data_IF_701741550298
#
_entry.id   IF_701741550298
#
_cell.length_a   1.000
_cell.length_b   1.000
_cell.length_c   1.000
_cell.angle_alpha   90.00
_cell.angle_beta   90.00
_cell.angle_gamma   90.00
#
_symmetry.space_group_name_H-M   'P 1'
#
loop_
_entity.id
_entity.type
_entity.pdbx_description
1 polymer ?
#
# COMPACT_ATOMS: atom_id res chain seq x y z
N UNK A 1 21.28 30.73 25.25
CA UNK A 1 20.49 31.56 24.90
C UNK A 1 20.85 31.88 23.42
N UNK A 2 19.85 31.61 22.20
CA UNK A 2 20.42 31.06 20.59
C UNK A 2 19.88 32.65 20.15
N UNK A 3 20.91 33.66 20.91
CA UNK A 3 20.60 35.20 19.99
C UNK A 3 21.24 34.98 18.83
N UNK A 4 20.18 34.97 17.60
CA UNK A 4 20.39 35.56 16.34
C UNK A 4 21.56 36.26 15.95
N UNK A 5 22.54 36.15 14.88
CA UNK A 5 23.53 36.53 14.07
C UNK A 5 23.19 38.20 14.11
N UNK A 6 22.24 38.26 13.83
CA UNK A 6 21.70 39.97 13.24
C UNK A 6 21.89 40.69 14.42
N UNK A 7 21.46 40.09 16.10
CA UNK A 7 20.78 40.78 17.11
C UNK A 7 22.58 40.90 17.66
N UNK A 8 23.56 39.32 17.54
CA UNK A 8 24.56 40.07 18.01
C UNK A 8 25.63 41.25 17.58
N UNK A 9 25.13 41.18 16.17
CA UNK A 9 26.47 42.17 15.44
C UNK A 9 25.44 43.46 15.59
N UNK A 10 24.47 43.61 15.92
CA UNK A 10 23.74 45.05 16.29
C UNK A 10 24.06 45.45 17.20
N UNK A 11 24.01 44.47 18.15
CA UNK A 11 24.93 45.08 19.76
C UNK A 11 25.88 45.13 19.68
N UNK A 12 26.85 44.38 19.19
CA UNK A 12 28.62 44.84 19.11
C UNK A 12 28.59 46.47 18.61
N UNK A 13 27.75 46.49 17.53
CA UNK A 13 28.04 48.17 16.80
C UNK A 13 27.70 48.86 17.66
N UNK A 14 26.66 48.79 18.21
CA UNK A 14 26.51 49.54 19.70
C UNK A 14 27.54 50.25 20.83
N UNK A 15 28.07 48.70 21.07
CA UNK A 15 29.24 49.45 22.44
C UNK A 15 30.59 49.73 21.50
N UNK A 16 30.64 49.53 19.93
CA UNK A 16 31.76 49.96 19.77
C UNK A 16 31.71 51.82 19.25
N UNK A 17 30.35 52.29 19.20
CA UNK A 17 30.07 53.56 19.38
C UNK A 17 30.19 54.83 20.23
N UNK A 18 31.10 54.17 21.34
CA UNK A 18 31.69 55.25 22.18
C UNK A 18 30.54 55.79 23.34
N UNK A 19 29.18 55.35 23.34
CA UNK A 19 28.06 55.93 24.01
C UNK A 19 28.31 55.69 25.85
N UNK A 20 27.88 56.63 26.52
CA UNK A 20 27.73 56.66 28.09
C UNK A 20 27.25 55.56 28.12
N UNK A 21 27.68 54.68 29.40
CA UNK A 21 26.94 53.37 29.98
C UNK A 21 25.45 53.39 29.73
N UNK A 22 25.08 54.64 30.43
CA UNK A 22 23.78 54.86 30.93
C UNK A 22 22.85 54.93 29.84
N UNK A 23 23.32 55.22 28.23
CA UNK A 23 22.57 55.56 27.51
C UNK A 23 22.71 54.00 26.64
N UNK A 24 23.38 53.44 26.68
CA UNK A 24 24.07 51.96 25.89
C UNK A 24 22.93 51.28 26.66
N UNK A 25 23.21 50.82 27.84
CA UNK A 25 22.02 49.70 28.47
C UNK A 25 20.71 50.24 27.62
N UNK A 26 20.14 51.41 27.56
CA UNK A 26 18.79 51.72 26.97
C UNK A 26 18.82 51.45 25.41
N UNK A 27 19.54 52.00 24.68
CA UNK A 27 20.04 51.27 23.33
C UNK A 27 19.53 49.49 23.33
N UNK A 28 20.50 49.04 23.95
CA UNK A 28 20.49 47.68 23.50
C UNK A 28 18.79 47.33 24.11
N UNK A 29 18.27 47.50 25.34
CA UNK A 29 16.95 47.14 25.87
C UNK A 29 15.96 47.68 24.68
N UNK A 30 15.92 48.50 24.18
CA UNK A 30 14.78 48.89 22.62
C UNK A 30 15.53 48.04 21.71
N UNK A 31 16.99 47.29 21.81
CA UNK A 31 17.31 46.75 20.25
C UNK A 31 16.71 45.27 20.60
N UNK A 32 16.66 44.56 21.88
CA UNK A 32 15.80 43.19 22.67
C UNK A 32 14.29 43.79 22.37
N UNK A 33 13.85 44.38 22.66
CA UNK A 33 12.24 44.85 22.46
C UNK A 33 11.60 44.79 21.03
N UNK A 34 12.65 45.34 20.08
CA UNK A 34 12.48 45.97 18.81
C UNK A 34 12.44 44.26 18.05
N UNK A 35 13.78 43.64 18.46
CA UNK A 35 13.39 42.02 17.52
C UNK A 35 12.43 41.23 17.92
N UNK A 36 11.74 41.46 19.45
CA UNK A 36 10.86 40.59 20.17
C UNK A 36 9.03 41.32 19.17
N UNK A 37 9.25 42.57 18.75
CA UNK A 37 7.89 43.03 18.18
C UNK A 37 7.81 42.81 16.50
N UNK A 38 9.24 42.65 16.25
CA UNK A 38 9.27 42.27 14.77
C UNK A 38 9.48 41.07 14.42
N UNK A 39 9.41 39.97 15.03
CA UNK A 39 9.68 38.81 15.25
C UNK A 39 8.11 38.47 15.15
N UNK A 40 7.18 38.77 16.35
CA UNK A 40 5.70 38.52 16.53
C UNK A 40 5.32 39.01 15.24
N UNK A 41 5.34 40.69 14.55
CA UNK A 41 5.01 40.99 13.21
C UNK A 41 5.26 39.86 12.25
N UNK A 42 6.36 39.53 12.23
CA UNK A 42 6.98 38.43 10.90
C UNK A 42 6.29 37.30 10.77
N UNK A 43 5.99 36.48 12.29
CA UNK A 43 5.25 35.51 12.05
C UNK A 43 3.76 35.27 12.25
N UNK A 44 3.17 36.59 12.20
CA UNK A 44 1.76 36.80 11.83
C UNK A 44 1.80 37.05 10.49
N UNK A 45 2.09 37.95 10.03
CA UNK A 45 2.38 38.30 8.70
C UNK A 45 2.86 36.85 7.48
N UNK A 46 3.55 35.77 8.04
CA UNK A 46 3.87 35.13 7.47
C UNK A 46 2.49 33.90 7.43
N UNK A 47 1.98 33.84 8.79
CA UNK A 47 0.77 32.88 8.89
C UNK A 47 0.07 33.29 8.16
N UNK A 48 -0.55 34.77 8.23
CA UNK A 48 -1.84 35.52 7.17
C UNK A 48 -1.28 35.36 5.63
N UNK A 49 -0.08 35.24 5.38
CA UNK A 49 0.21 35.07 3.98
C UNK A 49 -0.09 34.01 3.42
N UNK A 50 0.31 32.93 3.94
CA UNK A 50 0.75 31.80 3.58
C UNK A 50 -0.65 31.06 3.72
N UNK A 51 -1.82 31.93 4.51
CA UNK A 51 -3.28 31.56 4.58
C UNK A 51 -4.45 32.15 3.73
N UNK A 52 -3.33 33.35 2.97
CA UNK A 52 -4.28 34.53 1.78
C UNK A 52 -3.64 34.35 0.69
N UNK A 53 -2.61 33.70 0.32
CA UNK A 53 -1.54 34.25 -0.77
C UNK A 53 -2.56 32.69 -1.84
N UNK A 54 -3.00 31.47 -1.17
CA UNK A 54 -3.83 30.69 -2.29
C UNK A 54 -4.82 31.23 -2.24
N UNK A 55 -5.60 32.21 -1.46
CA UNK A 55 -7.29 32.68 -2.00
C UNK A 55 -6.77 33.57 -2.91
N UNK A 56 -5.94 34.39 -3.05
CA UNK A 56 -5.48 35.57 -4.52
C UNK A 56 -5.11 35.06 -5.61
N UNK A 57 -4.48 33.44 -5.31
CA UNK A 57 -4.19 33.02 -6.87
C UNK A 57 -5.05 32.21 -7.21
N UNK A 58 -6.75 32.20 -6.67
CA UNK A 58 -7.67 31.56 -7.28
C UNK A 58 -7.74 29.79 -7.65
N UNK A 59 -6.67 29.35 -6.92
CA UNK A 59 -6.30 27.86 -7.02
C UNK A 59 -6.68 26.93 -5.42
N UNK A 60 -8.30 26.40 -5.71
CA UNK A 60 -8.36 25.86 -4.52
C UNK A 60 -7.43 24.28 -4.28
N UNK A 61 -7.19 24.55 -3.58
CA UNK A 61 -5.92 23.72 -2.95
C UNK A 61 -6.38 22.32 -2.95
N UNK A 62 -7.55 22.15 -2.41
CA UNK A 62 -8.80 21.16 -2.27
C UNK A 62 -8.55 20.38 -3.99
N UNK A 63 -8.91 21.63 -4.52
CA UNK A 63 -9.94 20.78 -5.80
C UNK A 63 -8.63 20.47 -7.18
N UNK A 64 -7.66 20.94 -6.88
CA UNK A 64 -5.96 20.50 -7.47
C UNK A 64 -5.26 19.49 -6.77
N UNK A 65 -5.62 19.09 -5.14
CA UNK A 65 -5.36 17.87 -4.91
C UNK A 65 -6.27 16.93 -5.02
N UNK A 66 -7.49 17.23 -5.23
CA UNK A 66 -8.30 15.89 -5.62
C UNK A 66 -8.44 16.25 -6.94
N UNK A 67 -8.06 16.83 -8.19
CA UNK A 67 -7.65 16.61 -9.28
C UNK A 67 -6.39 15.69 -9.85
N UNK A 68 -5.70 16.27 -8.93
CA UNK A 68 -4.19 15.36 -8.91
C UNK A 68 -4.56 14.12 -8.53
N UNK A 69 -5.27 13.84 -7.42
CA UNK A 69 -5.73 12.20 -7.00
C UNK A 69 -6.18 11.83 -7.97
N UNK A 70 -7.83 12.42 -8.34
CA UNK A 70 -8.40 11.77 -9.86
C UNK A 70 -7.09 11.55 -10.67
N UNK A 71 -6.50 12.06 -11.47
CA UNK A 71 -5.58 11.82 -12.51
C UNK A 71 -4.47 11.15 -12.23
N UNK A 72 -4.11 10.86 -11.12
CA UNK A 72 -3.27 9.54 -10.41
C UNK A 72 -4.26 8.46 -10.11
N UNK A 73 -5.28 8.45 -10.38
CA UNK A 73 -5.84 7.21 -9.78
C UNK A 73 -6.26 6.96 -7.96
N UNK A 74 -5.73 8.03 -7.41
CA UNK A 74 -5.95 7.74 -6.22
C UNK A 74 -7.26 8.44 -5.55
N UNK A 75 -8.29 7.86 -6.26
CA UNK A 75 -9.99 8.34 -5.89
C UNK A 75 -10.12 7.75 -4.57
N UNK A 76 -11.02 8.30 -3.11
CA UNK A 76 -10.99 7.47 -1.98
C UNK A 76 -11.89 7.16 -2.17
N UNK A 77 -13.31 7.19 -3.38
CA UNK A 77 -14.64 6.90 -3.30
C UNK A 77 -14.78 5.82 -3.81
N UNK A 78 -14.13 5.38 -4.01
CA UNK A 78 -14.36 3.11 -4.29
C UNK A 78 -14.40 2.95 -3.11
N UNK A 79 -15.10 2.34 -2.02
CA UNK A 79 -15.44 1.29 -1.02
C UNK A 79 -14.57 0.12 -1.32
N UNK A 80 -13.61 -0.02 -1.37
CA UNK A 80 -12.66 -0.93 -2.28
C UNK A 80 -12.59 -1.81 -1.14
N UNK A 81 -13.43 -2.45 -0.68
CA UNK A 81 -13.29 -3.30 0.21
C UNK A 81 -12.17 -4.56 -0.14
N UNK A 82 -11.09 -4.14 1.12
CA UNK A 82 -9.85 -5.09 0.75
C UNK A 82 -10.72 -5.92 1.28
N UNK A 83 -11.34 -6.93 0.75
CA UNK A 83 -11.51 -8.38 0.88
C UNK A 83 -10.59 -9.72 0.60
N UNK A 84 -9.92 -9.94 1.50
CA UNK A 84 -8.80 -11.02 1.85
C UNK A 84 -9.30 -12.43 0.93
N UNK A 85 -8.73 -13.15 0.24
CA UNK A 85 -9.08 -13.99 -0.80
C UNK A 85 -9.24 -15.61 -0.08
N UNK A 86 -10.60 -15.69 -0.34
CA UNK A 86 -11.58 -17.04 0.36
C UNK A 86 -11.12 -17.75 -0.21
N UNK A 87 -11.09 -19.31 0.10
CA UNK A 87 -11.11 -20.60 -0.31
C UNK A 87 -12.80 -21.10 -0.35
N UNK A 88 -12.72 -21.84 -1.52
CA UNK A 88 -13.77 -22.82 -1.55
C UNK A 88 -14.13 -24.12 -2.24
N UNK A 89 -14.37 -25.30 -1.91
CA UNK A 89 -13.92 -26.44 -2.57
C UNK A 89 -15.79 -26.84 -3.34
N UNK A 90 -15.15 -27.22 -4.34
CA UNK A 90 -16.45 -27.90 -5.23
C UNK A 90 -16.41 -28.49 -6.31
N UNK A 91 -17.39 -29.70 -6.32
CA UNK A 91 -17.30 -30.81 -7.17
C UNK A 91 -17.79 -30.12 -8.46
N UNK A 92 -17.19 -31.13 -9.77
CA UNK A 92 -17.30 -30.98 -11.11
C UNK A 92 -18.59 -31.30 -11.58
N UNK A 93 -19.46 -31.09 -11.80
CA UNK A 93 -20.83 -31.91 -12.24
C UNK A 93 -20.44 -31.84 -13.88
N UNK A 94 -21.71 -32.33 -14.94
CA UNK A 94 -21.89 -32.52 -16.03
C UNK A 94 -21.85 -30.84 -16.75
N UNK A 95 -22.63 -29.84 -16.24
CA UNK A 95 -22.85 -28.81 -16.45
C UNK A 95 -21.23 -27.56 -16.69
N UNK A 96 -20.52 -27.93 -15.51
CA UNK A 96 -19.44 -27.98 -15.68
C UNK A 96 -18.02 -28.41 -16.73
N UNK A 97 -18.20 -29.82 -16.69
CA UNK A 97 -17.11 -30.54 -17.84
C UNK A 97 -18.33 -29.85 -19.27
N UNK A 98 -19.02 -29.84 -19.49
CA UNK A 98 -19.81 -29.02 -20.83
C UNK A 98 -18.97 -28.07 -21.27
N UNK A 99 -19.64 -26.65 -20.00
CA UNK A 99 -18.76 -25.38 -20.17
C UNK A 99 -17.32 -24.92 -20.16
N UNK A 100 -16.38 -26.33 -19.77
CA UNK A 100 -14.86 -26.44 -20.29
C UNK A 100 -14.99 -26.55 -21.29
N UNK A 101 -15.72 -27.80 -22.05
CA UNK A 101 -15.69 -28.24 -23.23
C UNK A 101 -14.48 -28.53 -23.54
N UNK A 102 -13.63 -29.57 -22.90
CA UNK A 102 -12.70 -30.47 -23.10
C UNK A 102 -11.30 -29.45 -23.07
N UNK A 103 -11.35 -28.13 -22.73
CA UNK A 103 -10.35 -27.51 -22.39
C UNK A 103 -9.32 -27.48 -21.42
N UNK A 104 -8.05 -27.44 -21.48
CA UNK A 104 -7.31 -27.10 -20.88
C UNK A 104 -7.35 -25.63 -19.62
N UNK A 105 -7.20 -25.48 -18.60
CA UNK A 105 -7.34 -24.52 -17.18
C UNK A 105 -6.49 -23.38 -18.06
N UNK A 106 -5.13 -23.39 -18.89
CA UNK A 106 -4.77 -22.15 -19.40
C UNK A 106 -5.62 -21.50 -20.55
N UNK A 107 -6.06 -22.37 -21.17
CA UNK A 107 -7.27 -21.76 -22.36
C UNK A 107 -8.74 -21.88 -21.68
N UNK A 108 -8.97 -22.34 -20.45
CA UNK A 108 -10.39 -21.82 -19.86
C UNK A 108 -10.09 -20.22 -19.25
N UNK A 109 -8.91 -20.21 -19.17
CA UNK A 109 -8.99 -18.67 -18.34
C UNK A 109 -9.70 -18.50 -17.12
N UNK A 110 -10.32 -19.34 -16.56
CA UNK A 110 -10.95 -18.94 -15.07
C UNK A 110 -11.03 -17.86 -14.41
N UNK A 111 -9.85 -17.84 -14.10
CA UNK A 111 -9.35 -16.37 -13.34
C UNK A 111 -9.39 -15.01 -14.12
N UNK A 112 -9.87 -14.65 -15.31
CA UNK A 112 -9.62 -14.03 -15.98
C UNK A 112 -11.45 -13.75 -16.21
N UNK A 113 -12.12 -14.98 -16.64
CA UNK A 113 -13.66 -14.38 -16.24
C UNK A 113 -14.34 -14.40 -14.97
N UNK A 114 -13.73 -15.21 -13.94
CA UNK A 114 -14.46 -14.97 -12.86
C UNK A 114 -13.25 -14.49 -11.64
N UNK A 115 -12.04 -14.40 -11.74
CA UNK A 115 -11.42 -13.59 -10.51
C UNK A 115 -10.92 -15.19 -9.81
N UNK A 116 -11.37 -16.00 -9.53
CA UNK A 116 -10.98 -16.84 -8.69
C UNK A 116 -10.05 -18.04 -9.72
N UNK A 117 -9.13 -18.47 -8.64
CA UNK A 117 -7.92 -19.73 -9.34
C UNK A 117 -8.02 -21.08 -8.57
N UNK A 118 -7.98 -22.25 -9.50
CA UNK A 118 -7.81 -23.52 -9.32
C UNK A 118 -6.49 -23.87 -8.34
N UNK A 119 -6.45 -23.72 -6.87
CA UNK A 119 -5.23 -24.14 -6.52
C UNK A 119 -5.22 -25.19 -5.88
N UNK A 120 -5.86 -26.53 -5.87
CA UNK A 120 -6.00 -28.07 -5.81
C UNK A 120 -7.28 -29.14 -6.60
N UNK A 121 -6.76 -30.07 -7.13
CA UNK A 121 -7.52 -30.78 -7.34
C UNK A 121 -7.98 -31.96 -7.14
N UNK A 122 -9.02 -32.55 -6.58
CA UNK A 122 -8.66 -33.91 -5.66
C UNK A 122 -9.01 -34.84 -7.14
N UNK A 123 -8.97 -35.94 -7.72
CA UNK A 123 -9.45 -36.64 -8.83
C UNK A 123 -9.21 -38.13 -8.13
N UNK A 124 -10.34 -38.86 -7.94
CA UNK A 124 -10.31 -40.28 -7.71
C UNK A 124 -9.53 -40.07 -5.77
N UNK A 125 -9.90 -39.50 -5.35
CA UNK A 125 -9.38 -39.48 -3.86
C UNK A 125 -7.63 -39.16 -3.72
N UNK A 126 -6.89 -38.73 -5.00
CA UNK A 126 -5.73 -38.04 -4.91
C UNK A 126 -5.55 -36.71 -5.42
N UNK A 127 -4.72 -35.73 -4.56
CA UNK A 127 -4.70 -34.83 -4.15
C UNK A 127 -3.72 -33.97 -4.91
N UNK A 128 -3.71 -33.23 -6.19
CA UNK A 128 -2.99 -32.79 -6.86
C UNK A 128 -2.93 -31.23 -6.75
N UNK A 129 -1.96 -30.73 -7.33
CA UNK A 129 -1.85 -29.12 -7.38
C UNK A 129 -1.97 -28.94 -9.09
N UNK A 130 -2.97 -28.78 -10.00
CA UNK A 130 -2.74 -28.57 -11.40
C UNK A 130 -2.01 -27.43 -11.88
N UNK A 131 -1.22 -28.21 -13.06
CA UNK A 131 -0.75 -27.32 -13.85
C UNK A 131 -1.78 -26.68 -15.04
N UNK A 132 -1.57 -25.63 -15.77
CA UNK A 132 -2.45 -25.23 -16.65
C UNK A 132 -2.94 -26.07 -17.51
N UNK A 133 -2.15 -27.14 -18.03
CA UNK A 133 -2.31 -28.60 -18.80
C UNK A 133 -3.21 -29.70 -18.31
N UNK A 134 -3.72 -29.07 -17.35
CA UNK A 134 -4.88 -29.77 -16.90
C UNK A 134 -5.71 -29.99 -17.35
N UNK A 135 -6.72 -30.67 -17.54
CA UNK A 135 -8.41 -30.75 -17.66
C UNK A 135 -9.09 -31.07 -17.10
N UNK A 136 -9.92 -30.70 -16.29
CA UNK A 136 -11.12 -30.85 -15.79
C UNK A 136 -11.96 -32.08 -15.99
N UNK A 137 -12.08 -32.88 -14.74
CA UNK A 137 -13.14 -33.87 -15.36
C UNK A 137 -14.56 -34.32 -14.66
N UNK A 138 -15.53 -35.00 -15.12
CA UNK A 138 -16.63 -35.10 -13.93
C UNK A 138 -16.17 -35.65 -12.65
N UNK A 139 -16.62 -34.98 -11.48
CA UNK A 139 -16.48 -35.92 -10.09
C UNK A 139 -15.29 -35.64 -9.67
N UNK A 140 -14.49 -34.67 -10.18
CA UNK A 140 -13.24 -34.12 -9.68
C UNK A 140 -13.91 -32.61 -8.39
N UNK A 141 -12.75 -33.08 -7.42
CA UNK A 141 -13.12 -31.86 -6.58
C UNK A 141 -12.26 -31.04 -6.26
N UNK A 142 -12.41 -29.50 -6.55
CA UNK A 142 -11.52 -28.57 -6.95
C UNK A 142 -11.35 -27.15 -5.93
N UNK A 143 -10.52 -27.07 -5.04
CA UNK A 143 -10.85 -25.81 -4.57
C UNK A 143 -10.52 -24.37 -5.24
N UNK A 144 -11.29 -23.44 -5.31
CA UNK A 144 -10.98 -22.68 -5.66
C UNK A 144 -10.53 -21.39 -4.43
N UNK A 145 -10.03 -20.59 -5.27
CA UNK A 145 -9.59 -19.18 -4.22
C UNK A 145 -9.39 -18.36 -4.81
N UNK A 146 -9.98 -17.28 -4.44
CA UNK A 146 -10.33 -16.05 -5.02
C UNK A 146 -11.22 -14.76 -3.98
N UNK A 147 -11.00 -13.33 -4.54
CA UNK A 147 -12.28 -12.46 -3.81
C UNK A 147 -13.51 -13.36 -3.58
N UNK A 148 -14.46 -12.39 -2.33
CA UNK A 148 -15.73 -12.57 -2.31
C UNK A 148 -16.41 -12.37 -3.52
N UNK A 149 -16.16 -11.29 -4.12
CA UNK A 149 -16.92 -11.18 -4.99
C UNK A 149 -16.90 -12.00 -6.33
N UNK A 150 -15.19 -12.14 -6.51
CA UNK A 150 -15.23 -13.59 -7.29
C UNK A 150 -15.57 -14.79 -7.62
N UNK A 151 -16.25 -14.91 -6.25
CA UNK A 151 -16.74 -16.31 -5.91
C UNK A 151 -18.78 -16.06 -6.16
N UNK A 152 -19.10 -14.74 -6.39
CA UNK A 152 -19.95 -14.32 -6.81
C UNK A 152 -20.17 -14.28 -8.08
N UNK A 153 -18.98 -14.39 -8.69
CA UNK A 153 -19.76 -13.71 -10.24
C UNK A 153 -19.37 -15.43 -10.96
N UNK A 154 -18.96 -16.33 -10.39
CA UNK A 154 -19.16 -17.83 -10.39
C UNK A 154 -20.84 -17.76 -10.73
N UNK A 155 -20.53 -18.67 -12.08
CA UNK A 155 -22.47 -19.51 -12.22
C UNK A 155 -23.12 -19.79 -10.98
N UNK A 156 -24.31 -19.37 -11.45
CA UNK A 156 -25.24 -20.09 -10.31
C UNK A 156 -24.88 -21.54 -9.88
N UNK A 157 -25.04 -22.38 -11.25
CA UNK A 157 -24.80 -23.85 -11.65
C UNK A 157 -23.44 -24.40 -10.50
N UNK A 158 -22.37 -23.56 -10.42
CA UNK A 158 -20.88 -23.49 -9.47
C UNK A 158 -21.38 -23.85 -8.21
N UNK A 159 -22.69 -22.77 -7.69
CA UNK A 159 -22.89 -22.73 -6.22
C UNK A 159 -23.80 -24.10 -5.75
N UNK A 160 -24.80 -23.94 -6.88
CA UNK A 160 -26.05 -24.68 -6.26
C UNK A 160 -25.65 -26.61 -5.74
N UNK A 161 -25.26 -26.45 -4.55
CA UNK A 161 -25.20 -28.15 -4.43
C UNK A 161 -24.08 -28.98 -4.34
N UNK A 162 -23.08 -28.45 -5.49
CA UNK A 162 -22.21 -28.61 -5.55
C UNK A 162 -20.97 -28.44 -4.38
N UNK A 163 -21.24 -27.19 -3.48
CA UNK A 163 -19.61 -26.66 -3.00
C UNK A 163 -19.78 -28.27 -1.72
N UNK A 164 -18.45 -28.29 -1.62
CA UNK A 164 -18.00 -29.38 -0.97
C UNK A 164 -16.98 -29.10 0.50
N UNK A 165 -17.05 -29.57 1.32
CA UNK A 165 -16.81 -29.18 2.42
C UNK A 165 -15.48 -30.94 2.79
N UNK A 166 -14.19 -30.62 1.90
CA UNK A 166 -13.37 -31.54 2.22
C UNK A 166 -12.07 -30.80 3.24
N UNK A 167 -12.01 -31.45 4.11
CA UNK A 167 -10.52 -31.23 4.97
C UNK A 167 -9.22 -30.68 4.25
N UNK A 168 -8.93 -31.46 3.41
CA UNK A 168 -7.47 -31.63 2.99
C UNK A 168 -7.94 -30.49 1.59
N UNK A 169 -8.63 -30.69 1.31
CA UNK A 169 -8.67 -29.65 -0.32
C UNK A 169 -8.37 -27.86 0.32
N UNK A 170 -9.14 -27.76 1.33
CA UNK A 170 -9.49 -26.75 2.24
C UNK A 170 -7.94 -26.19 3.50
N UNK A 171 -7.29 -27.33 3.83
CA UNK A 171 -5.99 -27.24 4.76
C UNK A 171 -5.05 -26.38 3.54
N UNK A 172 -5.30 -25.63 3.58
CA UNK A 172 -4.48 -24.80 2.91
C UNK A 172 -4.32 -23.25 3.57
N UNK A 173 -2.73 -22.73 4.01
CA UNK A 173 -2.67 -21.83 5.36
C UNK A 173 -2.53 -20.57 4.25
N UNK A 174 -3.29 -20.07 3.86
CA UNK A 174 -3.44 -18.23 3.19
C UNK A 174 -2.82 -17.47 4.09
N UNK A 175 -1.75 -17.37 3.82
CA UNK A 175 -0.72 -16.24 4.43
C UNK A 175 -0.82 -14.63 3.51
N UNK A 176 -0.61 -13.59 4.40
CA UNK A 176 -0.63 -12.20 3.47
C UNK A 176 0.94 -11.58 4.12
N UNK A 177 1.47 -11.05 3.17
CA UNK A 177 2.89 -10.75 3.00
C UNK A 177 2.83 -9.58 2.61
N UNK A 178 4.36 -9.33 3.20
CA UNK A 178 4.69 -7.74 2.39
C UNK A 178 6.13 -7.95 1.94
N UNK A 179 6.07 -7.65 0.37
CA UNK A 179 7.38 -8.13 -0.07
C UNK A 179 7.54 -6.78 -1.32
N UNK A 180 8.80 -6.74 -0.56
CA UNK A 180 9.19 -4.94 -1.28
C UNK A 180 10.31 -5.84 -2.50
N UNK A 181 9.85 -4.36 -3.32
CA UNK A 181 9.93 -4.75 -4.41
C UNK A 181 12.35 -4.05 -4.63
N UNK A 182 13.05 -5.25 -4.89
CA UNK A 182 14.55 -5.12 -5.02
C UNK A 182 14.96 -4.90 -6.33
N UNK A 183 14.22 -6.41 -7.07
CA UNK A 183 15.21 -6.88 -7.90
C UNK A 183 14.76 -6.06 -9.46
N UNK A 184 15.65 -6.04 -10.19
CA UNK A 184 15.91 -5.30 -11.44
C UNK A 184 15.27 -5.67 -12.57
N UNK A 185 14.48 -7.08 -12.25
CA UNK A 185 13.91 -8.08 -13.09
C UNK A 185 12.10 -7.43 -12.85
N UNK A 186 12.09 -6.78 -11.93
CA UNK A 186 10.60 -6.71 -11.36
C UNK A 186 10.29 -5.03 -11.35
N UNK A 187 11.80 -4.48 -11.32
CA UNK A 187 11.55 -3.10 -11.26
C UNK A 187 11.88 -2.54 -12.71
N UNK A 188 10.76 -1.22 -12.85
CA UNK A 188 10.01 -0.87 -13.97
C UNK A 188 8.95 -1.39 -14.95
N UNK A 189 8.88 -2.90 -14.30
CA UNK A 189 7.86 -3.63 -15.26
C UNK A 189 6.52 -2.74 -14.79
N UNK A 190 5.47 -3.34 -15.56
CA UNK A 190 3.81 -2.95 -15.48
C UNK A 190 3.60 -4.10 -13.97
N UNK A 191 2.41 -3.70 -13.23
CA UNK A 191 1.69 -4.15 -12.46
C UNK A 191 1.51 -5.90 -13.17
N UNK A 192 0.82 -5.73 -14.65
CA UNK A 192 -0.16 -6.88 -14.80
C UNK A 192 1.27 -7.78 -15.57
N UNK A 193 2.31 -7.41 -16.34
CA UNK A 193 3.69 -8.26 -16.34
C UNK A 193 4.09 -8.57 -15.24
N UNK A 194 3.84 -9.34 -14.22
CA UNK A 194 4.13 -9.91 -12.91
C UNK A 194 3.65 -10.94 -12.89
N UNK A 195 1.95 -10.79 -13.51
CA UNK A 195 1.02 -12.37 -13.79
C UNK A 195 1.21 -12.58 -12.22
N UNK A 196 1.16 -12.25 -11.25
CA UNK A 196 0.88 -12.81 -9.78
C UNK A 196 0.21 -13.67 -9.62
N UNK A 197 -1.09 -13.51 -10.38
CA UNK A 197 -1.87 -14.35 -10.57
C UNK A 197 -2.03 -15.35 -11.34
N UNK A 198 -1.25 -15.94 -12.21
CA UNK A 198 -0.55 -17.54 -12.81
C UNK A 198 -0.24 -17.96 -11.75
N UNK A 199 0.43 -17.52 -10.66
CA UNK A 199 1.33 -18.20 -9.75
C UNK A 199 0.17 -18.38 -8.72
N UNK A 200 -1.09 -17.63 -8.60
CA UNK A 200 -1.94 -18.46 -7.27
C UNK A 200 -1.72 -17.47 -6.49
N UNK A 201 -0.98 -16.25 -6.95
CA UNK A 201 -0.84 -14.84 -5.76
C UNK A 201 -1.87 -14.01 -6.00
N UNK A 202 -2.34 -13.14 -5.06
CA UNK A 202 -3.02 -12.32 -5.05
C UNK A 202 -2.56 -10.64 -4.53
N UNK A 203 -2.46 -9.81 -5.49
CA UNK A 203 -2.33 -8.53 -4.99
C UNK A 203 -3.05 -7.67 -4.24
N UNK A 204 -3.28 -7.24 -2.92
CA UNK A 204 -4.00 -6.80 -2.09
C UNK A 204 -3.29 -5.33 -1.77
N UNK A 205 -2.32 -4.86 -2.09
CA UNK A 205 -2.18 -3.56 -1.82
C UNK A 205 -0.79 -3.00 -2.63
N UNK A 206 -0.55 -1.78 -2.92
CA UNK A 206 0.93 -1.54 -2.92
C UNK A 206 1.02 -0.01 -2.16
N UNK A 207 2.29 -0.34 -1.72
CA UNK A 207 2.46 1.07 -0.93
C UNK A 207 3.87 1.39 -1.86
N UNK A 208 3.93 2.77 -1.71
CA UNK A 208 5.36 3.58 -2.57
C UNK A 208 5.36 5.07 -1.55
N UNK A 209 6.44 5.13 -1.33
CA UNK A 209 7.04 5.68 0.04
C UNK A 209 5.97 6.01 1.55
N UNK A 210 5.38 5.44 1.72
CA UNK A 210 4.02 5.74 2.57
C UNK A 210 2.65 5.65 2.07
N UNK A 211 2.26 6.05 0.96
CA UNK A 211 1.10 5.94 0.94
C UNK A 211 0.78 4.41 -0.35
N UNK A 212 -0.45 4.65 -0.17
CA UNK A 212 -1.14 3.42 -0.99
C UNK A 212 -1.76 4.07 -2.33
N UNK A 213 -1.20 3.20 -3.50
CA UNK A 213 -1.70 3.22 -4.33
C UNK A 213 -2.09 3.24 -5.14
N UNK A 214 -2.96 3.26 -6.28
CA UNK A 214 -4.14 2.70 -6.26
C UNK A 214 -3.31 1.06 -7.81
N UNK A 215 -4.72 -0.06 -7.19
CA UNK A 215 -3.72 -0.98 -7.99
C UNK A 215 -4.66 -1.16 -9.32
N UNK A 216 -3.72 -0.66 -10.40
CA UNK A 216 -3.94 -0.27 -11.85
C UNK A 216 -2.87 -1.49 -12.34
N UNK A 217 -3.32 -2.10 -13.46
CA UNK A 217 -2.20 -2.83 -14.25
C UNK A 217 -1.30 -2.26 -14.93
N UNK A 218 -1.79 -1.05 -15.22
CA UNK A 218 -0.75 -0.18 -15.92
C UNK A 218 0.42 0.18 -14.72
N UNK A 219 0.38 0.57 -13.41
CA UNK A 219 1.15 0.98 -12.99
C UNK A 219 2.60 0.19 -12.74
N UNK A 220 3.59 1.14 -13.01
CA UNK A 220 4.69 0.87 -13.19
C UNK A 220 5.56 0.83 -11.57
N UNK A 221 6.01 -0.79 -11.61
CA UNK A 221 6.81 -0.69 -10.21
C UNK A 221 8.13 -0.11 -10.13
N UNK A 222 8.23 0.39 -8.96
CA UNK A 222 9.67 1.19 -8.28
C UNK A 222 10.14 0.42 -7.67
N UNK A 223 11.92 0.54 -7.42
CA UNK A 223 12.14 0.06 -6.42
C UNK A 223 12.26 0.73 -4.85
N UNK A 224 11.80 -0.34 -4.08
CA UNK A 224 11.56 0.16 -2.98
C UNK A 224 9.75 0.38 -2.65
N UNK A 225 8.84 0.00 -3.43
CA UNK A 225 7.73 -0.22 -3.55
C UNK A 225 6.96 -1.56 -2.71
N UNK A 226 6.53 -1.37 -1.77
CA UNK A 226 6.28 -2.55 -1.20
C UNK A 226 5.01 -3.24 -1.84
N UNK A 227 4.71 -4.58 -1.67
CA UNK A 227 3.64 -5.39 -2.51
C UNK A 227 3.11 -6.20 -1.60
N UNK A 228 2.23 -5.73 -0.66
CA UNK A 228 0.97 -6.98 0.04
C UNK A 228 0.37 -8.11 -0.92
N UNK A 229 0.92 -8.99 -0.73
CA UNK A 229 0.13 -10.37 -1.61
C UNK A 229 0.16 -11.20 -0.52
N UNK A 230 -0.98 -11.84 -0.91
CA UNK A 230 -2.15 -13.02 -0.52
C UNK A 230 -1.57 -14.22 -1.44
N UNK A 231 -1.19 -15.29 -0.16
CA UNK A 231 -1.80 -16.97 -1.37
C UNK A 231 -1.09 -17.49 -0.14
N UNK A 232 -1.05 -18.99 -1.31
CA UNK A 232 -0.24 -20.10 -0.62
C UNK A 232 0.99 -19.37 -0.19
N UNK A 233 1.20 -20.28 1.41
CA UNK A 233 2.71 -19.83 1.64
C UNK A 233 4.35 -20.20 1.01
N UNK A 234 4.14 -20.93 0.07
CA UNK A 234 5.31 -21.45 -0.88
C UNK A 234 4.97 -20.48 -1.69
N UNK A 235 3.96 -20.60 -2.57
CA UNK A 235 4.10 -19.39 -3.65
C UNK A 235 4.14 -18.14 -3.22
N UNK A 236 3.79 -17.65 -2.41
CA UNK A 236 3.93 -16.60 -1.95
C UNK A 236 6.24 -16.00 -1.50
N UNK A 237 6.58 -16.98 -1.32
CA UNK A 237 7.92 -17.22 -0.94
C UNK A 237 8.60 -16.90 -1.87
N UNK A 238 8.44 -17.64 -2.92
CA UNK A 238 8.36 -18.55 -4.60
C UNK A 238 8.17 -16.81 -4.94
N UNK A 239 7.69 -15.93 -5.21
CA UNK A 239 7.51 -14.70 -5.56
C UNK A 239 8.45 -13.87 -5.24
N UNK A 240 8.07 -13.85 -3.60
CA UNK A 240 9.02 -12.95 -2.67
C UNK A 240 10.50 -12.91 -3.40
N UNK A 241 11.40 -13.95 -3.50
CA UNK A 241 12.38 -14.38 -4.04
C UNK A 241 12.41 -13.71 -5.34
N UNK A 242 11.43 -13.47 -6.04
CA UNK A 242 11.84 -13.55 -7.34
C UNK A 242 11.66 -11.64 -7.59
N UNK A 243 10.90 -11.02 -6.52
CA UNK A 243 10.38 -9.91 -6.81
C UNK A 243 11.47 -8.52 -6.28
N UNK A 244 11.89 -9.61 -4.73
CA UNK A 244 13.00 -8.78 -3.93
C UNK A 244 12.73 -9.88 -2.67
N UNK A 245 12.27 -9.27 -1.35
CA UNK A 245 12.38 -10.06 -0.70
C UNK A 245 11.02 -9.80 0.58
N UNK A 246 10.53 -10.79 0.79
CA UNK A 246 9.48 -10.75 2.26
C UNK A 246 10.02 -9.46 3.47
N UNK A 247 9.69 -7.98 3.66
CA UNK A 247 9.49 -6.91 4.54
C UNK A 247 9.06 -8.32 5.99
N UNK A 248 10.12 -8.44 6.58
CA UNK A 248 9.97 -8.69 7.98
C UNK A 248 9.31 -7.18 8.68
N UNK A 249 7.88 -7.36 9.36
CA UNK A 249 7.73 -6.26 9.96
C UNK A 249 8.23 -6.26 11.63
N UNK A 250 9.29 -5.81 11.66
CA UNK A 250 9.58 -5.48 13.02
C UNK A 250 8.44 -4.65 13.49
N UNK A 251 7.85 -4.76 14.17
CA UNK A 251 6.77 -3.83 15.15
C UNK A 251 7.52 -2.86 15.10
N UNK A 252 6.94 -1.92 14.81
CA UNK A 252 7.86 -0.88 15.33
C UNK A 252 8.26 -0.97 17.01
N UNK A 253 9.40 -0.68 17.14
CA UNK A 253 9.71 -0.91 18.92
C UNK A 253 9.84 0.55 18.71
N UNK A 254 8.37 1.12 19.47
CA UNK A 254 8.60 2.80 19.31
C UNK A 254 9.23 3.31 20.85
N UNK A 255 10.61 3.40 20.31
CA UNK A 255 11.52 3.91 21.33
C UNK A 255 10.33 4.86 22.59
N UNK A 256 9.73 4.27 23.36
CA UNK A 256 9.09 4.94 24.64
C UNK A 256 9.58 5.21 26.00
N UNK A 257 11.05 4.76 26.07
CA UNK A 257 11.73 4.85 27.19
C UNK A 257 12.84 5.15 27.13
N UNK A 258 12.70 7.22 26.64
CA UNK A 258 14.01 7.89 27.76
C UNK A 258 13.42 9.56 27.51
N UNK A 259 12.37 9.57 28.32
CA UNK A 259 11.92 11.26 28.46
C UNK A 259 11.24 10.94 29.53
N UNK A 260 11.12 10.86 30.95
CA UNK A 260 11.35 12.10 31.75
C UNK A 260 12.34 11.47 32.78
N UNK A 261 13.44 12.01 33.26
CA UNK A 261 14.08 11.66 34.18
C UNK A 261 14.87 13.42 34.09
N UNK A 262 14.38 14.53 33.91
CA UNK A 262 14.82 15.53 33.63
C UNK A 262 14.11 17.10 34.21
N UNK A 263 13.02 16.25 35.16
CA UNK A 263 12.68 17.46 36.23
C UNK A 263 12.91 17.58 37.42
N UNK A 264 13.12 16.68 38.19
CA UNK A 264 13.53 16.45 39.55
C UNK A 264 15.00 16.86 39.65
N UNK A 265 15.51 17.84 39.91
CA UNK A 265 17.33 18.37 39.58
C UNK A 265 17.70 19.42 39.83
#
# INVERSE_FOLDING_TARGET
>A
MTSTPVLVGAGDTLRHSGMESRQLSLALDNLSLGYALTYLIGLVSLIVGARYLPKLQHQDLQTSAQQIARERGLDTDANRKVYLPVIRAYRVGPELVAWTDGKNLRELGIYRQTGCYIERIRRNGILANPDGDAVLQMGDEIALVGYPDAHARLDPSFRNGKEVFDRDLLDMRIVTEEVVVKNHNAVGKRLAQLKLTDHGCFLNRVIRSQIEMPIDDNVVLNKGDVLQVSGDARRVKTIADRIGFISIHSQVTDCWHSAPSLLLG
#
